data_IF_356782857172
#
_entry.id   IF_356782857172
#
_cell.length_a   1.000
_cell.length_b   1.000
_cell.length_c   1.000
_cell.angle_alpha   90.00
_cell.angle_beta   90.00
_cell.angle_gamma   90.00
#
_symmetry.space_group_name_H-M   'P 1'
#
loop_
_entity.id
_entity.type
_entity.pdbx_description
1 polymer ?
#
# COMPACT_ATOMS: atom_id res chain seq x y z
N UNK A 1 0.69 -7.27 -27.13
CA UNK A 1 0.86 -6.54 -25.69
C UNK A 1 1.65 -5.19 -25.81
N UNK A 2 1.37 -4.37 -26.20
CA UNK A 2 2.53 -3.17 -26.00
C UNK A 2 2.94 -2.89 -24.42
N UNK A 3 4.21 -3.21 -24.01
CA UNK A 3 4.89 -3.06 -22.82
C UNK A 3 4.80 -1.18 -22.92
N UNK A 4 3.97 -0.82 -21.47
CA UNK A 4 4.06 0.72 -21.76
C UNK A 4 5.02 1.08 -21.50
N UNK A 5 5.48 2.36 -22.25
CA UNK A 5 6.78 2.62 -22.17
C UNK A 5 6.83 3.55 -20.39
N UNK A 6 7.84 3.17 -19.64
CA UNK A 6 8.13 3.59 -18.27
C UNK A 6 8.43 4.94 -17.73
N UNK A 7 8.76 5.84 -18.84
CA UNK A 7 9.00 6.69 -18.57
C UNK A 7 8.06 7.55 -18.47
N UNK A 8 6.65 7.34 -19.48
CA UNK A 8 5.59 7.89 -19.40
C UNK A 8 4.54 7.63 -18.42
N UNK A 9 4.58 6.81 -17.90
CA UNK A 9 3.50 6.11 -16.55
C UNK A 9 4.18 5.88 -15.46
N UNK A 10 4.51 6.26 -14.48
CA UNK A 10 5.61 5.90 -13.23
C UNK A 10 4.70 5.30 -12.36
N UNK A 11 5.40 4.39 -11.57
CA UNK A 11 4.34 3.64 -10.83
C UNK A 11 3.95 4.62 -8.95
N UNK A 12 3.35 5.34 -8.86
CA UNK A 12 3.18 6.01 -7.82
C UNK A 12 2.59 5.31 -6.47
N UNK A 13 3.35 5.14 -5.35
CA UNK A 13 3.35 5.05 -3.91
C UNK A 13 3.22 6.00 -3.47
N UNK A 14 1.43 6.18 -2.66
CA UNK A 14 0.88 7.00 -1.74
C UNK A 14 1.38 6.20 -0.54
N UNK A 15 1.67 6.83 -0.04
CA UNK A 15 1.99 6.42 1.91
C UNK A 15 1.09 6.31 2.87
N UNK A 16 0.73 5.85 4.00
CA UNK A 16 -0.43 6.50 4.90
C UNK A 16 0.18 6.16 6.15
N UNK A 17 1.40 5.19 6.31
CA UNK A 17 1.69 4.73 7.12
C UNK A 17 1.77 3.20 7.63
N UNK A 18 1.20 2.80 8.84
CA UNK A 18 0.39 1.71 9.43
C UNK A 18 1.69 1.02 9.87
N UNK A 19 2.24 -0.52 9.79
CA UNK A 19 2.71 -1.12 10.50
C UNK A 19 4.13 -1.81 9.60
N UNK A 20 4.14 -1.36 8.37
CA UNK A 20 5.22 -1.25 7.41
C UNK A 20 5.94 -0.35 7.88
N UNK A 21 5.96 0.78 8.10
CA UNK A 21 6.70 1.93 8.50
C UNK A 21 6.77 2.56 9.77
N UNK A 22 6.34 1.23 10.88
CA UNK A 22 7.06 1.27 12.41
C UNK A 22 8.58 1.08 12.65
N UNK A 23 8.86 2.26 13.62
CA UNK A 23 10.08 1.99 13.99
C UNK A 23 9.97 2.22 15.64
N UNK A 24 10.65 1.43 16.43
CA UNK A 24 11.07 1.89 18.25
C UNK A 24 11.61 2.97 18.21
N UNK A 25 10.96 3.85 18.94
CA UNK A 25 11.39 5.41 19.64
C UNK A 25 12.02 4.98 21.18
N UNK A 26 13.33 4.91 21.28
CA UNK A 26 13.88 4.91 22.81
C UNK A 26 13.42 5.83 23.87
N UNK A 27 13.38 6.81 23.55
CA UNK A 27 12.99 8.32 24.14
C UNK A 27 11.65 8.05 24.79
N UNK A 28 10.22 7.08 23.98
CA UNK A 28 9.24 6.83 24.18
C UNK A 28 8.68 4.98 24.86
N UNK A 29 10.28 4.38 24.91
CA UNK A 29 9.78 2.86 25.04
C UNK A 29 8.77 2.54 23.96
N UNK A 30 8.15 2.83 22.66
CA UNK A 30 7.45 2.59 21.93
C UNK A 30 7.59 2.48 20.12
N UNK A 31 6.71 1.66 20.11
CA UNK A 31 6.65 1.10 18.65
C UNK A 31 5.94 2.76 17.81
N UNK A 32 6.29 3.79 16.77
CA UNK A 32 5.14 4.73 16.45
C UNK A 32 5.85 4.43 15.01
N UNK A 33 4.85 5.00 14.15
CA UNK A 33 4.76 5.23 12.44
C UNK A 33 5.94 6.16 12.19
N UNK A 34 6.81 5.96 11.81
CA UNK A 34 8.13 6.51 11.26
C UNK A 34 8.11 6.96 9.42
N UNK A 35 9.07 7.19 8.88
CA UNK A 35 9.36 8.04 7.81
C UNK A 35 8.81 6.53 6.89
N UNK A 36 8.55 6.50 5.44
CA UNK A 36 7.86 5.42 4.68
C UNK A 36 9.41 4.98 4.20
N UNK A 37 9.28 3.56 4.45
CA UNK A 37 10.26 2.27 4.60
C UNK A 37 10.36 2.23 2.88
N UNK A 38 9.04 2.35 2.21
CA UNK A 38 9.03 2.19 0.46
C UNK A 38 9.86 2.44 -0.29
N UNK A 39 10.58 3.62 0.02
CA UNK A 39 11.57 3.70 -1.30
C UNK A 39 12.97 2.98 -1.07
N UNK A 40 13.10 2.69 0.65
CA UNK A 40 14.25 1.57 0.84
C UNK A 40 14.18 0.66 0.52
N UNK A 41 12.87 -0.04 0.60
CA UNK A 41 12.62 -1.53 0.21
C UNK A 41 12.47 -1.81 -1.48
N UNK A 42 12.47 -0.48 -1.98
CA UNK A 42 12.39 -0.85 -3.32
C UNK A 42 13.93 -0.60 -4.55
N UNK A 43 14.49 0.39 -3.68
CA UNK A 43 16.27 0.06 -3.39
C UNK A 43 17.33 -0.69 -3.33
N UNK A 44 16.26 -1.35 -2.30
CA UNK A 44 17.58 -2.70 -1.79
C UNK A 44 16.86 -3.50 -3.14
N UNK A 45 15.45 -3.91 -3.52
CA UNK A 45 14.84 -4.78 -4.28
C UNK A 45 15.61 -4.35 -5.83
N UNK A 46 16.32 -3.92 -5.82
CA UNK A 46 16.69 -2.84 -7.47
C UNK A 46 15.74 -2.74 -8.57
N UNK A 47 14.78 -2.14 -7.96
CA UNK A 47 13.68 -2.04 -9.18
C UNK A 47 14.00 -0.79 -10.03
N UNK A 48 14.38 -1.55 -11.05
CA UNK A 48 14.03 -0.38 -12.17
C UNK A 48 13.25 0.44 -12.78
N UNK A 49 11.40 -0.29 -13.07
CA UNK A 49 10.51 0.52 -13.48
C UNK A 49 10.85 1.74 -12.66
N UNK A 50 10.19 2.66 -13.46
CA UNK A 50 10.19 4.23 -13.02
C UNK A 50 9.13 4.49 -11.69
N UNK A 51 9.57 4.99 -10.72
CA UNK A 51 8.50 5.63 -9.30
C UNK A 51 8.47 6.33 -8.42
N UNK A 52 7.43 7.01 -8.00
CA UNK A 52 7.71 7.60 -7.22
C UNK A 52 6.99 7.68 -5.67
N UNK A 53 7.54 8.27 -5.04
CA UNK A 53 6.40 8.39 -3.78
C UNK A 53 5.88 10.01 -3.12
N UNK A 54 4.62 9.69 -3.14
CA UNK A 54 3.70 10.25 -2.33
C UNK A 54 3.46 10.67 -0.69
N UNK A 55 4.10 10.75 -0.12
CA UNK A 55 4.33 10.27 1.29
C UNK A 55 2.91 11.21 2.12
N UNK A 56 1.81 10.81 2.47
CA UNK A 56 0.56 11.22 2.43
C UNK A 56 0.42 11.69 4.28
N UNK A 57 0.11 10.07 4.65
CA UNK A 57 -0.09 10.17 6.25
C UNK A 57 0.78 9.58 6.87
N UNK A 58 1.14 9.52 7.55
CA UNK A 58 1.78 8.74 9.00
C UNK A 58 1.49 8.29 10.30
N UNK A 59 -0.13 7.35 9.94
CA UNK A 59 -0.51 7.32 10.97
C UNK A 59 -1.05 5.81 11.15
N UNK A 60 -1.25 4.65 12.13
CA UNK A 60 -1.73 3.76 12.54
C UNK A 60 -3.31 3.71 11.65
N UNK A 61 -3.73 2.63 11.15
CA UNK A 61 -4.64 2.57 10.35
C UNK A 61 -6.23 2.52 11.07
N UNK A 62 -5.99 2.39 12.48
CA UNK A 62 -6.75 2.40 13.45
C UNK A 62 -6.91 3.93 13.57
N UNK A 63 -6.34 4.92 13.68
CA UNK A 63 -6.28 6.14 13.68
C UNK A 63 -6.85 7.40 12.47
N UNK A 64 -6.80 6.46 11.31
CA UNK A 64 -7.45 7.20 10.12
C UNK A 64 -8.90 7.09 10.34
N UNK A 65 -9.14 8.46 9.98
CA UNK A 65 -10.76 9.31 9.92
C UNK A 65 -11.26 9.15 8.35
N UNK A 66 -12.30 9.02 8.61
CA UNK A 66 -13.00 9.53 7.30
C UNK A 66 -12.62 10.20 6.31
N UNK A 67 -12.11 11.19 7.04
CA UNK A 67 -11.42 12.45 6.01
C UNK A 67 -10.07 12.40 6.01
N UNK A 68 -9.32 11.38 6.36
CA UNK A 68 -7.96 10.77 5.91
C UNK A 68 -8.52 10.05 4.51
N UNK A 69 -9.67 8.72 5.08
CA UNK A 69 -9.68 8.51 3.71
C UNK A 69 -10.14 9.11 2.19
N UNK A 70 -10.66 10.22 2.43
CA UNK A 70 -11.15 10.91 1.43
C UNK A 70 -9.98 11.70 1.21
N UNK A 71 -9.37 12.31 1.84
CA UNK A 71 -7.78 12.67 1.34
C UNK A 71 -7.11 11.88 0.66
N UNK A 72 -6.98 10.77 1.03
CA UNK A 72 -6.42 9.60 0.30
C UNK A 72 -6.88 9.37 -1.16
N UNK A 73 -8.55 9.20 -0.81
CA UNK A 73 -9.37 9.46 -2.32
C UNK A 73 -8.77 10.31 -3.69
N UNK A 74 -8.92 11.37 -2.65
CA UNK A 74 -8.48 12.41 -4.08
C UNK A 74 -7.03 12.84 -3.94
N UNK A 75 -6.08 12.09 -3.52
CA UNK A 75 -4.53 12.16 -3.52
C UNK A 75 -4.19 11.44 -5.14
N UNK A 76 -5.01 10.21 -4.83
CA UNK A 76 -4.97 8.87 -5.56
C UNK A 76 -5.37 9.69 -7.56
N UNK A 77 -6.62 10.37 -6.86
CA UNK A 77 -7.08 10.53 -8.08
C UNK A 77 -6.92 11.36 -8.78
N UNK A 78 -6.34 12.75 -8.27
CA UNK A 78 -5.42 13.52 -8.66
C UNK A 78 -3.97 12.60 -9.22
N UNK A 79 -3.54 11.87 -9.12
CA UNK A 79 -2.15 11.63 -9.82
C UNK A 79 -2.38 11.35 -11.68
N UNK A 80 -1.84 11.51 -12.64
CA UNK A 80 -1.57 11.27 -13.35
C UNK A 80 -1.55 10.13 -13.96
N UNK A 81 -0.73 9.52 -13.35
CA UNK A 81 -0.56 7.66 -13.70
C UNK A 81 -1.69 6.98 -13.79
N UNK A 82 -1.99 5.68 -13.96
CA UNK A 82 -3.10 4.95 -13.90
C UNK A 82 -2.31 3.67 -12.90
N UNK A 83 -1.29 3.81 -12.22
CA UNK A 83 -1.03 2.67 -11.76
C UNK A 83 -0.55 3.50 -10.25
N UNK A 84 -0.95 3.39 -9.34
CA UNK A 84 -1.31 2.92 -8.30
C UNK A 84 -1.30 2.54 -7.03
N UNK A 85 -0.02 2.25 -6.06
CA UNK A 85 0.11 1.63 -5.04
C UNK A 85 -0.25 2.30 -3.44
N UNK A 86 -0.65 1.72 -2.63
CA UNK A 86 -1.20 2.58 -1.25
C UNK A 86 -0.37 1.50 -0.47
N UNK A 87 0.74 1.99 0.47
CA UNK A 87 1.08 1.84 1.43
C UNK A 87 0.16 1.85 2.76
N UNK A 88 -0.60 0.95 3.39
CA UNK A 88 -1.75 1.31 4.98
C UNK A 88 -1.85 0.14 5.73
N UNK A 89 -1.91 0.52 6.85
CA UNK A 89 -2.24 -0.30 7.75
C UNK A 89 -2.92 -1.21 7.87
N UNK A 90 -2.95 -2.56 8.14
CA UNK A 90 -3.81 -3.84 8.08
C UNK A 90 -5.21 -3.91 8.69
N UNK A 91 -5.20 -3.45 9.91
CA UNK A 91 -6.60 -3.39 10.01
C UNK A 91 -7.72 -2.99 9.07
N UNK A 92 -7.64 -1.34 9.21
CA UNK A 92 -8.52 -0.80 7.88
C UNK A 92 -8.34 -0.63 6.78
N UNK A 93 -7.48 -1.58 6.34
CA UNK A 93 -7.07 -1.23 4.70
C UNK A 93 -8.29 -2.01 3.45
N UNK A 94 -9.54 -2.49 3.95
CA UNK A 94 -10.27 -3.02 3.83
C UNK A 94 -11.30 -1.93 3.64
N UNK A 95 -11.57 -0.63 4.47
CA UNK A 95 -12.61 0.38 4.63
C UNK A 95 -11.46 1.27 3.58
N UNK A 96 -10.52 1.77 3.68
CA UNK A 96 -9.83 2.21 2.14
C UNK A 96 -10.34 2.31 0.98
N UNK A 97 -9.68 0.87 0.81
CA UNK A 97 -10.16 -0.02 -0.36
C UNK A 97 -11.62 0.13 -0.99
N UNK A 98 -12.70 0.29 -0.22
CA UNK A 98 -13.79 0.67 -0.53
C UNK A 98 -14.33 2.05 -1.10
N UNK A 99 -13.37 3.30 -0.22
CA UNK A 99 -13.36 4.58 -0.71
C UNK A 99 -12.67 4.68 -1.70
N UNK A 100 -12.02 3.85 -2.22
CA UNK A 100 -11.19 4.12 -3.55
C UNK A 100 -11.59 3.55 -4.96
N UNK A 101 -12.64 2.49 -4.69
CA UNK A 101 -13.56 1.74 -5.62
C UNK A 101 -14.38 2.97 -6.42
N UNK A 102 -14.38 3.89 -5.98
CA UNK A 102 -15.07 5.33 -6.59
C UNK A 102 -14.01 5.62 -7.83
N UNK A 103 -12.95 5.38 -7.90
CA UNK A 103 -11.77 5.79 -9.36
C UNK A 103 -11.78 4.70 -9.96
N UNK A 104 -12.32 4.93 -11.16
CA UNK A 104 -12.68 3.82 -12.25
C UNK A 104 -11.54 3.57 -13.05
N UNK A 105 -11.12 4.85 -13.22
CA UNK A 105 -9.86 4.57 -14.19
C UNK A 105 -8.22 3.90 -13.85
N UNK A 106 -7.85 3.86 -12.80
CA UNK A 106 -6.80 3.38 -12.30
C UNK A 106 -6.56 1.98 -11.63
N UNK A 107 -5.52 1.66 -12.04
CA UNK A 107 -5.39 0.27 -11.28
C UNK A 107 -4.96 0.59 -9.77
N UNK A 108 -5.31 0.17 -8.91
CA UNK A 108 -4.86 0.95 -7.56
C UNK A 108 -4.55 -0.13 -6.27
N UNK A 109 -3.73 -0.87 -5.86
CA UNK A 109 -3.29 -1.92 -5.26
C UNK A 109 -2.95 -1.16 -3.35
N UNK A 110 -3.33 -1.88 -2.44
CA UNK A 110 -3.13 -1.67 -1.37
C UNK A 110 -2.24 -2.78 -0.75
N UNK A 111 -1.36 -2.39 -0.27
CA UNK A 111 -0.47 -3.08 0.50
C UNK A 111 0.08 -2.54 1.94
N UNK A 112 0.58 -3.57 2.73
CA UNK A 112 1.18 -3.18 3.86
C UNK A 112 2.21 -4.55 4.85
N UNK A 113 2.41 -4.42 5.70
CA UNK A 113 3.15 -5.62 6.64
C UNK A 113 2.50 -5.66 7.49
N UNK A 114 2.60 -7.12 8.34
CA UNK A 114 2.53 -7.23 9.45
C UNK A 114 3.41 -7.03 10.40
N UNK A 115 4.40 -7.01 9.87
CA UNK A 115 5.65 -7.22 10.94
C UNK A 115 6.15 -5.70 10.16
N UNK A 116 7.05 -4.82 11.40
CA UNK A 116 7.71 -3.35 10.54
C UNK A 116 8.70 -3.48 9.37
N UNK A 117 8.83 -3.14 8.55
CA UNK A 117 9.64 -3.10 7.20
C UNK A 117 11.47 -3.27 7.73
N UNK A 118 11.54 -2.42 8.99
CA UNK A 118 13.21 -2.82 9.52
C UNK A 118 13.08 -3.92 10.10
N UNK A 119 12.22 -4.95 10.68
CA UNK A 119 12.51 -6.02 11.43
C UNK A 119 13.18 -7.27 9.85
N UNK A 120 14.29 -7.81 10.61
CA UNK A 120 14.55 -9.21 9.88
C UNK A 120 14.19 -10.09 9.50
N UNK A 121 12.50 -9.98 9.84
CA UNK A 121 11.88 -11.52 9.30
C UNK A 121 10.46 -10.49 8.73
N UNK A 122 10.38 -9.53 7.90
CA UNK A 122 9.11 -8.74 7.89
C UNK A 122 8.61 -9.35 6.20
N UNK A 123 7.46 -9.71 6.25
CA UNK A 123 6.24 -9.63 5.40
C UNK A 123 6.64 -8.46 4.08
N UNK A 124 6.90 -7.38 4.58
CA UNK A 124 6.74 -6.09 3.89
C UNK A 124 7.07 -5.78 2.97
N UNK A 125 8.54 -6.38 2.53
CA UNK A 125 9.15 -6.62 0.90
C UNK A 125 8.88 -7.88 -0.16
N UNK A 126 8.25 -8.67 0.79
CA UNK A 126 6.98 -9.45 -0.44
C UNK A 126 6.32 -8.84 -0.24
N UNK A 127 4.99 -8.39 0.19
CA UNK A 127 3.78 -7.73 0.07
C UNK A 127 4.39 -6.91 -1.22
N UNK A 128 5.27 -5.86 -1.08
CA UNK A 128 5.41 -4.74 -1.79
C UNK A 128 5.66 -4.88 -3.01
N UNK A 129 6.67 -6.21 -3.45
CA UNK A 129 6.54 -6.50 -4.47
C UNK A 129 5.69 -7.60 -5.40
N UNK A 130 5.12 -8.00 -4.51
CA UNK A 130 3.59 -8.27 -5.63
C UNK A 130 2.43 -7.34 -5.27
N UNK A 131 2.88 -6.13 -4.71
CA UNK A 131 1.95 -4.99 -4.93
C UNK A 131 2.57 -4.41 -6.35
N UNK A 132 4.02 -4.57 -6.93
CA UNK A 132 4.61 -3.69 -8.00
C UNK A 132 4.68 -4.24 -9.24
N UNK A 133 4.18 -5.89 -8.88
CA UNK A 133 3.89 -6.33 -9.93
C UNK A 133 2.81 -6.50 -10.75
N UNK A 134 1.42 -6.52 -9.29
CA UNK A 134 -0.33 -6.24 -9.46
C UNK A 134 -0.60 -5.28 -10.27
N UNK A 135 -0.07 -4.24 -9.79
CA UNK A 135 -0.26 -2.90 -10.17
C UNK A 135 0.20 -3.05 -11.75
N UNK A 136 0.78 -3.40 -12.44
CA UNK A 136 1.59 -3.34 -13.53
C UNK A 136 0.77 -4.30 -14.81
N UNK A 137 -0.21 -5.87 -14.30
CA UNK A 137 -0.77 -6.59 -15.53
C UNK A 137 -1.78 -6.02 -14.91
N UNK A 138 -2.37 -5.82 -13.59
CA UNK A 138 -4.36 -5.93 -13.49
C UNK A 138 -5.20 -4.81 -14.17
N UNK A 139 -6.43 -4.87 -14.52
CA UNK A 139 -7.03 -4.25 -15.08
C UNK A 139 -7.37 -2.70 -14.03
N UNK A 140 -7.68 -1.62 -14.16
CA UNK A 140 -8.41 -0.64 -13.32
C UNK A 140 -9.37 -1.52 -12.33
N UNK A 141 -8.91 -1.07 -10.89
CA UNK A 141 -9.58 -1.56 -10.01
C UNK A 141 -8.96 -1.56 -8.69
N UNK A 142 -9.47 -1.82 -7.63
CA UNK A 142 -9.13 -1.35 -6.35
C UNK A 142 -8.69 -2.93 -5.94
N UNK A 143 -7.42 -3.63 -5.64
CA UNK A 143 -6.71 -4.61 -4.83
C UNK A 143 -6.17 -4.46 -3.73
N UNK A 144 -6.10 -5.63 -2.94
CA UNK A 144 -4.82 -6.16 -1.80
C UNK A 144 -4.20 -6.60 -2.24
N UNK A 145 -3.45 -6.77 -1.81
CA UNK A 145 -1.68 -7.79 -1.88
C UNK A 145 -1.36 -7.99 -0.47
N UNK A 146 -1.91 -9.01 0.05
CA UNK A 146 -1.27 -9.46 1.77
C UNK A 146 -1.48 -11.19 1.79
N UNK A 147 -0.24 -11.92 2.39
CA UNK A 147 -0.48 -13.19 2.55
C UNK A 147 -0.01 -13.84 1.43
N UNK A 148 0.69 -13.85 0.34
CA UNK A 148 0.74 -14.48 -0.98
C UNK A 148 -0.07 -14.28 -1.98
N UNK A 149 -1.48 -13.76 -2.03
CA UNK A 149 -2.30 -13.49 -2.26
C UNK A 149 -2.91 -12.22 -2.89
N UNK A 150 -3.50 -11.92 -3.83
CA UNK A 150 -4.13 -10.83 -4.73
C UNK A 150 -5.64 -10.90 -4.59
N UNK A 151 -6.35 -10.00 -3.46
CA UNK A 151 -7.82 -10.06 -3.55
C UNK A 151 -8.30 -8.72 -4.45
N UNK A 152 -9.57 -8.64 -4.98
CA UNK A 152 -10.27 -7.71 -5.19
C UNK A 152 -10.51 -6.91 -3.87
N UNK A 153 -10.74 -5.61 -3.60
CA UNK A 153 -10.74 -4.71 -2.55
C UNK A 153 -12.40 -4.97 -2.26
N UNK A 154 -13.05 -4.99 -3.11
CA UNK A 154 -14.62 -5.75 -2.78
C UNK A 154 -14.81 -6.83 -2.03
N UNK A 155 -13.82 -7.54 -2.30
CA UNK A 155 -14.32 -9.24 -1.68
C UNK A 155 -13.55 -9.89 -0.96
N UNK A 156 -12.71 -9.12 0.30
CA UNK A 156 -11.62 -9.43 1.09
C UNK A 156 -11.75 -8.67 2.98
N UNK A 157 -11.94 -9.31 3.10
CA UNK A 157 -11.42 -9.45 4.94
C UNK A 157 -10.44 -9.99 5.72
N UNK A 158 -9.87 -8.76 6.90
CA UNK A 158 -9.00 -9.48 6.99
C UNK A 158 -9.49 -10.14 8.76
N UNK A 159 -9.16 -11.48 8.60
CA UNK A 159 -9.74 -12.54 9.71
C UNK A 159 -8.18 -12.15 11.31
N UNK A 160 -8.66 -11.20 11.76
CA UNK A 160 -8.24 -10.77 12.96
C UNK A 160 -7.36 -11.90 13.81
N UNK A 161 -8.19 -12.84 14.03
CA UNK A 161 -8.07 -14.22 14.95
C UNK A 161 -6.74 -14.68 14.06
N UNK A 162 -6.25 -14.98 13.43
CA UNK A 162 -5.41 -15.62 12.40
C UNK A 162 -4.42 -14.73 11.79
N UNK A 163 -4.61 -13.28 12.44
CA UNK A 163 -3.65 -12.02 11.55
C UNK A 163 -3.36 -11.86 10.07
N UNK A 164 -4.89 -13.15 8.68
CA UNK A 164 -4.49 -13.00 7.50
C UNK A 164 -5.45 -12.26 6.89
N UNK A 165 -5.65 -11.89 5.80
CA UNK A 165 -6.57 -11.91 5.07
C UNK A 165 -7.13 -12.45 4.37
N UNK A 166 -8.57 -12.91 3.79
CA UNK A 166 -9.11 -14.12 3.25
C UNK A 166 -10.58 -13.23 2.22
N UNK A 167 -10.34 -13.98 1.09
CA UNK A 167 -11.99 -13.96 0.26
C UNK A 167 -12.85 -13.41 1.51
N UNK A 168 -13.69 -11.97 0.99
CA UNK A 168 -14.89 -12.29 1.96
C UNK A 168 -16.14 -11.72 1.03
#
# INVERSE_FOLDING_TARGET
MTTPDPAADPIVIVTTGGTIDKAYFDALSAYQVGETMAAHLLKVARVTYPWRIVELLRKDSLELTDEDRVHLRDTVAAQQTRRVIVTHGTDTMTESARVLASIADKTIVLTGALAPARFSESDATFNLGMAFAAVQVLPPGVYITMNGQVFRGDAVRKDREQGQFVAG
#
